data_IF_101882915943
#
_entry.id   IF_101882915943
#
_cell.length_a   1.000
_cell.length_b   1.000
_cell.length_c   1.000
_cell.angle_alpha   90.00
_cell.angle_beta   90.00
_cell.angle_gamma   90.00
#
_symmetry.space_group_name_H-M   'P 1'
#
loop_
_entity.id
_entity.type
_entity.pdbx_description
1 polymer ?
#
# COMPACT_ATOMS: atom_id res chain seq x y z
N UNK A 1 49.87 -56.06 20.78
CA UNK A 1 49.20 -55.21 21.07
C UNK A 1 49.17 -54.19 19.47
N UNK A 2 48.09 -53.74 19.49
CA UNK A 2 47.52 -53.95 18.03
C UNK A 2 47.13 -52.38 18.01
N UNK A 3 47.30 -51.17 17.25
CA UNK A 3 47.76 -49.88 17.16
C UNK A 3 46.61 -49.79 16.69
N UNK A 4 45.47 -48.97 17.02
CA UNK A 4 44.07 -48.31 16.33
C UNK A 4 44.26 -47.10 15.99
N UNK A 5 45.18 -46.50 15.19
CA UNK A 5 44.60 -45.63 14.12
C UNK A 5 43.06 -44.63 13.93
N UNK A 6 42.73 -44.17 14.75
CA UNK A 6 41.30 -43.37 14.73
C UNK A 6 41.62 -42.21 13.46
N UNK A 7 40.89 -42.27 12.78
CA UNK A 7 40.79 -41.45 11.79
C UNK A 7 39.93 -40.31 12.11
N UNK A 8 40.17 -39.06 12.47
CA UNK A 8 39.37 -38.08 12.64
C UNK A 8 39.03 -37.15 11.65
N UNK A 9 37.78 -37.45 10.86
CA UNK A 9 37.52 -36.75 9.76
C UNK A 9 36.87 -35.69 10.30
N UNK A 10 37.38 -34.64 10.17
CA UNK A 10 36.99 -33.46 9.98
C UNK A 10 35.84 -32.95 9.24
N UNK A 11 34.82 -33.13 9.16
CA UNK A 11 33.77 -32.17 8.05
C UNK A 11 33.87 -30.74 8.21
N UNK A 12 34.43 -29.76 7.44
CA UNK A 12 34.77 -28.98 7.10
C UNK A 12 33.42 -28.34 6.65
N UNK A 13 32.14 -28.25 7.68
CA UNK A 13 31.22 -26.95 7.28
C UNK A 13 31.30 -25.53 6.61
N UNK A 14 31.16 -25.89 5.09
CA UNK A 14 31.52 -24.69 4.39
C UNK A 14 29.89 -23.85 4.88
N UNK A 15 29.90 -23.20 5.87
CA UNK A 15 28.98 -22.19 5.63
C UNK A 15 29.15 -21.41 4.34
N UNK A 16 28.38 -21.59 3.41
CA UNK A 16 27.95 -20.56 2.04
C UNK A 16 26.96 -19.62 3.08
N UNK A 17 27.57 -18.00 2.83
CA UNK A 17 26.45 -17.15 3.24
C UNK A 17 26.02 -17.06 2.31
N UNK A 18 24.67 -18.20 1.59
CA UNK A 18 23.90 -17.65 1.02
C UNK A 18 22.91 -15.93 1.44
N UNK A 19 23.68 -15.20 0.53
CA UNK A 19 23.20 -13.59 0.77
C UNK A 19 21.99 -13.63 1.20
N UNK A 20 21.25 -13.25 2.20
CA UNK A 20 19.91 -13.32 2.66
C UNK A 20 18.88 -12.52 1.09
N UNK A 21 18.40 -13.46 0.29
CA UNK A 21 17.31 -12.71 -0.92
C UNK A 21 16.66 -12.06 -0.05
N UNK A 22 15.95 -10.90 -0.58
CA UNK A 22 14.54 -10.38 0.12
C UNK A 22 13.37 -11.29 -0.14
N UNK A 23 12.67 -11.95 0.60
CA UNK A 23 11.53 -12.83 0.55
C UNK A 23 10.67 -12.17 1.19
N UNK A 24 9.09 -12.13 0.24
CA UNK A 24 7.88 -11.50 0.51
C UNK A 24 7.74 -12.57 1.20
N UNK A 25 7.03 -12.01 2.20
CA UNK A 25 6.34 -12.89 3.40
C UNK A 25 5.25 -11.87 4.23
N UNK A 26 4.26 -12.97 4.44
CA UNK A 26 3.37 -12.29 5.02
C UNK A 26 3.89 -12.11 6.75
N UNK A 27 3.60 -10.86 7.48
CA UNK A 27 4.24 -10.53 8.48
C UNK A 27 2.72 -10.27 9.28
N UNK A 28 2.85 -11.12 10.43
CA UNK A 28 1.66 -11.61 11.00
C UNK A 28 1.78 -10.49 12.35
N UNK A 29 2.95 -10.09 13.10
CA UNK A 29 3.16 -8.81 13.88
C UNK A 29 2.77 -7.54 12.95
N UNK A 30 1.78 -7.56 11.87
CA UNK A 30 1.44 -6.22 11.06
C UNK A 30 2.56 -5.35 10.43
N UNK A 31 3.55 -5.06 10.29
CA UNK A 31 4.39 -4.99 9.85
C UNK A 31 5.27 -5.08 8.75
N UNK A 32 5.31 -4.09 7.74
CA UNK A 32 6.04 -4.91 6.73
C UNK A 32 6.32 -3.59 5.78
N UNK A 33 7.09 -3.61 4.22
CA UNK A 33 7.77 -2.44 3.70
C UNK A 33 6.69 -2.39 2.41
N UNK A 34 4.86 -3.14 2.17
CA UNK A 34 4.11 -3.50 1.69
C UNK A 34 3.08 -3.24 2.78
N UNK A 35 2.19 -2.36 2.45
CA UNK A 35 0.65 -2.78 2.86
C UNK A 35 -0.60 -2.76 1.75
N UNK A 36 -1.18 -3.66 2.46
CA UNK A 36 -2.56 -4.15 1.60
C UNK A 36 -4.02 -3.63 2.24
N UNK A 37 -4.28 -2.65 2.01
CA UNK A 37 -5.65 -2.38 3.10
C UNK A 37 -6.45 -2.94 1.61
N UNK A 38 -7.40 -3.66 2.16
CA UNK A 38 -8.03 -4.55 0.38
C UNK A 38 -9.26 -3.92 0.40
N UNK A 39 -9.72 -3.28 1.39
CA UNK A 39 -11.08 -2.42 0.72
C UNK A 39 -11.48 -0.71 1.55
N UNK A 40 -11.80 -0.32 0.62
CA UNK A 40 -12.36 1.32 1.58
C UNK A 40 -13.99 1.36 0.28
N UNK A 41 -14.94 1.98 1.31
CA UNK A 41 -15.72 2.66 0.22
C UNK A 41 -16.73 3.80 1.20
N UNK A 42 -16.91 4.78 0.21
CA UNK A 42 -17.53 6.37 0.70
C UNK A 42 -19.21 6.21 -0.25
N UNK A 43 -19.58 5.42 -0.41
CA UNK A 43 -20.71 4.63 -0.91
C UNK A 43 -21.96 4.56 -0.04
N UNK A 44 -23.37 5.58 -0.27
CA UNK A 44 -24.17 5.40 1.16
C UNK A 44 -23.63 6.72 2.01
N UNK A 45 -23.10 7.67 2.25
CA UNK A 45 -23.17 8.36 3.28
C UNK A 45 -21.98 7.15 4.70
N UNK A 46 -21.14 6.52 3.67
CA UNK A 46 -19.76 5.71 4.76
C UNK A 46 -18.89 6.81 3.91
N UNK A 47 -18.05 6.11 4.99
CA UNK A 47 -16.70 7.07 5.25
C UNK A 47 -15.50 5.40 5.41
N UNK A 48 -14.72 5.91 5.24
CA UNK A 48 -13.55 5.37 5.30
C UNK A 48 -12.29 5.59 6.07
N UNK A 49 -11.68 5.80 7.34
CA UNK A 49 -10.53 5.79 7.94
C UNK A 49 -8.91 5.09 7.81
N UNK A 50 -8.30 5.34 7.54
CA UNK A 50 -7.02 4.57 7.32
C UNK A 50 -6.32 5.51 8.16
N UNK A 51 -5.21 4.72 8.56
CA UNK A 51 -3.75 4.88 9.65
C UNK A 51 -2.94 4.51 8.99
N UNK A 52 -1.73 4.86 8.34
CA UNK A 52 -0.37 4.84 8.03
C UNK A 52 0.39 5.05 9.39
N UNK A 53 1.53 3.75 9.66
CA UNK A 53 2.15 4.69 10.92
C UNK A 53 3.62 4.21 9.98
N UNK A 54 4.50 5.03 10.56
CA UNK A 54 6.11 4.67 10.57
C UNK A 54 6.24 3.46 12.46
N UNK A 55 6.49 2.36 12.40
CA UNK A 55 7.06 1.77 13.85
C UNK A 55 8.64 2.14 13.77
N UNK A 56 9.38 3.19 13.08
CA UNK A 56 10.86 2.80 13.52
C UNK A 56 11.18 3.92 13.47
N UNK A 57 12.24 4.19 14.20
CA UNK A 57 12.96 5.66 14.30
C UNK A 57 13.69 6.10 13.23
N UNK A 58 13.51 6.03 12.31
CA UNK A 58 14.50 5.95 10.37
C UNK A 58 12.85 6.69 10.09
N UNK A 59 13.22 8.18 8.68
CA UNK A 59 12.37 8.50 8.14
C UNK A 59 12.38 7.68 7.02
N UNK A 60 11.22 8.06 6.73
CA UNK A 60 9.99 6.77 5.66
C UNK A 60 10.11 7.98 4.08
N UNK A 61 10.24 7.16 3.50
CA UNK A 61 9.45 7.98 2.31
C UNK A 61 8.71 6.66 2.15
N UNK A 62 7.30 7.08 1.26
CA UNK A 62 6.48 5.76 1.12
C UNK A 62 5.39 6.12 -0.19
N UNK A 63 5.01 5.45 -1.36
CA UNK A 63 4.04 5.69 -1.85
C UNK A 63 2.35 5.22 -1.30
N UNK A 64 1.23 6.23 -1.53
CA UNK A 64 0.33 5.53 -1.00
C UNK A 64 -0.56 5.64 -2.77
N UNK A 65 -1.37 4.46 -2.84
CA UNK A 65 -1.93 4.36 -4.28
C UNK A 65 -3.58 3.69 -3.77
N UNK A 66 -4.73 4.96 -4.60
CA UNK A 66 -5.93 4.56 -4.05
C UNK A 66 -6.30 3.61 -5.72
N UNK A 67 -6.45 2.95 -5.44
CA UNK A 67 -7.35 1.43 -6.88
C UNK A 67 -8.85 1.94 -6.92
N UNK A 68 -9.59 1.88 -8.29
CA UNK A 68 -10.83 1.89 -7.78
C UNK A 68 -11.13 0.13 -8.45
N UNK A 69 -12.42 -0.47 -8.07
CA UNK A 69 -12.72 -1.75 -8.05
C UNK A 69 -13.11 -2.21 -9.10
N UNK A 70 -13.27 -1.51 -10.26
CA UNK A 70 -14.00 -2.01 -11.65
C UNK A 70 -12.37 -3.14 -11.98
N UNK A 71 -11.56 -2.37 -12.37
CA UNK A 71 -9.96 -2.29 -13.24
C UNK A 71 -9.39 -2.62 -12.21
N UNK A 72 -8.77 -1.79 -11.06
CA UNK A 72 -7.73 -1.53 -10.31
C UNK A 72 -7.31 -0.89 -10.91
N UNK A 73 -7.67 0.05 -11.44
CA UNK A 73 -6.75 1.47 -11.94
C UNK A 73 -7.08 2.06 -10.86
N UNK A 74 -5.27 3.21 -10.94
CA UNK A 74 -5.17 4.13 -10.17
C UNK A 74 -6.04 5.42 -9.96
N UNK A 75 -6.47 6.10 -9.15
CA UNK A 75 -7.59 6.87 -9.26
C UNK A 75 -6.50 8.25 -8.56
N UNK A 76 -6.03 7.96 -7.11
CA UNK A 76 -4.96 9.00 -6.66
C UNK A 76 -3.67 8.25 -6.19
N UNK A 77 -2.61 8.70 -6.88
CA UNK A 77 -1.08 8.39 -6.33
C UNK A 77 -0.38 9.44 -5.32
N UNK A 78 0.08 9.84 -4.36
CA UNK A 78 0.91 10.61 -3.75
C UNK A 78 2.25 9.56 -2.93
N UNK A 79 3.17 10.61 -3.12
CA UNK A 79 4.65 10.10 -2.09
C UNK A 79 3.52 10.72 -0.80
N UNK A 80 4.38 10.15 0.60
CA UNK A 80 4.26 10.94 1.45
C UNK A 80 5.39 10.43 2.82
N UNK A 81 5.90 11.18 3.43
CA UNK A 81 7.41 11.49 4.00
C UNK A 81 7.03 11.36 5.50
N UNK A 82 7.46 10.09 5.93
CA UNK A 82 6.70 9.74 8.13
C UNK A 82 8.41 10.03 8.59
N UNK A 83 8.30 10.75 9.37
CA UNK A 83 9.39 10.99 10.73
C UNK A 83 9.39 10.03 10.96
N UNK A 84 10.07 9.33 12.20
CA UNK A 84 10.22 8.28 13.32
C UNK A 84 8.93 8.61 13.71
N UNK A 85 8.33 7.34 14.00
CA UNK A 85 7.16 7.05 14.54
C UNK A 85 5.85 7.77 14.72
N UNK A 86 5.65 8.13 13.48
CA UNK A 86 5.18 9.53 12.51
C UNK A 86 3.67 8.00 12.16
N UNK A 87 2.55 8.96 12.23
CA UNK A 87 1.29 8.44 12.20
C UNK A 87 0.24 9.37 10.90
N UNK A 88 0.33 8.65 9.95
CA UNK A 88 -0.27 9.93 8.65
C UNK A 88 -1.87 8.85 8.94
N UNK A 89 -2.64 9.87 9.40
CA UNK A 89 -3.97 9.84 9.25
C UNK A 89 -5.23 10.01 7.87
N UNK A 90 -5.75 9.30 7.27
CA UNK A 90 -6.89 9.77 6.34
C UNK A 90 -7.83 8.99 6.26
N UNK A 91 -8.72 10.61 5.96
CA UNK A 91 -9.89 10.24 5.87
C UNK A 91 -10.46 10.12 4.41
N UNK A 92 -11.87 8.82 4.37
CA UNK A 92 -12.46 8.52 2.73
C UNK A 92 -13.79 8.84 2.73
N UNK A 93 -14.19 10.25 1.54
CA UNK A 93 -15.52 10.13 2.13
C UNK A 93 -15.75 10.80 0.29
N UNK A 94 -17.38 10.90 0.54
CA UNK A 94 -17.86 11.21 -1.07
C UNK A 94 -17.46 12.61 -1.10
N UNK A 95 -17.43 13.18 -1.78
CA UNK A 95 -17.54 14.31 -2.29
C UNK A 95 -18.49 14.76 -3.37
N UNK A 96 -19.03 16.28 -3.47
CA UNK A 96 -19.73 16.90 -4.39
C UNK A 96 -19.77 16.21 -5.89
N UNK A 97 -20.60 15.79 -6.37
CA UNK A 97 -20.25 14.83 -7.83
C UNK A 97 -20.11 13.60 -7.76
N UNK A 98 -20.14 12.70 -6.87
CA UNK A 98 -20.33 11.07 -6.43
C UNK A 98 -19.20 10.50 -6.70
N UNK A 99 -17.79 11.35 -6.79
CA UNK A 99 -16.79 10.70 -6.44
C UNK A 99 -16.25 10.27 -4.90
N UNK A 100 -15.08 9.99 -4.27
CA UNK A 100 -14.59 9.14 -3.48
C UNK A 100 -12.94 10.34 -3.18
N UNK A 101 -13.02 11.24 -2.43
CA UNK A 101 -11.45 11.94 -1.68
C UNK A 101 -10.83 11.58 -0.84
N UNK A 102 -9.74 12.04 -0.70
CA UNK A 102 -8.86 11.77 0.77
C UNK A 102 -8.67 13.14 1.38
N UNK A 103 -9.30 13.60 2.56
CA UNK A 103 -9.25 14.24 3.36
C UNK A 103 -8.13 13.87 4.73
N UNK A 104 -7.51 15.29 4.75
CA UNK A 104 -6.89 14.77 6.10
C UNK A 104 -6.14 16.38 6.70
N UNK A 105 -6.15 16.17 8.19
CA UNK A 105 -5.69 17.80 9.02
C UNK A 105 -4.21 17.34 9.61
N UNK A 106 -3.76 16.35 8.71
CA UNK A 106 -2.43 15.88 9.01
C UNK A 106 -1.27 17.04 8.46
N UNK A 107 -0.21 17.29 9.40
CA UNK A 107 0.57 18.01 8.72
C UNK A 107 1.76 17.01 8.28
N UNK A 108 1.24 15.79 8.32
CA UNK A 108 2.92 14.72 7.33
C UNK A 108 3.26 15.27 5.85
N UNK A 109 4.10 15.77 4.91
CA UNK A 109 4.69 16.11 4.03
C UNK A 109 4.38 15.06 2.77
N UNK A 110 3.46 15.64 2.17
CA UNK A 110 2.88 14.68 0.42
C UNK A 110 3.65 15.31 -0.91
N UNK A 111 3.72 14.36 -1.69
CA UNK A 111 4.66 14.79 -3.55
C UNK A 111 3.73 14.55 -4.13
N UNK A 112 2.62 14.99 -4.86
CA UNK A 112 2.47 16.07 -5.39
C UNK A 112 1.66 16.36 -3.88
N UNK A 113 1.68 18.09 -3.10
CA UNK A 113 0.90 18.23 -1.88
C UNK A 113 -0.41 18.00 -2.11
N UNK A 114 -1.04 17.60 -1.25
CA UNK A 114 -2.74 17.45 -0.76
C UNK A 114 -3.17 18.42 -0.60
N UNK A 115 -4.38 18.81 -1.34
CA UNK A 115 -5.88 19.77 -1.38
C UNK A 115 -4.84 21.01 -2.30
N UNK A 116 -3.94 20.78 -2.88
CA UNK A 116 -3.38 21.72 -4.30
C UNK A 116 -4.01 21.80 -5.58
N UNK A 117 -4.86 22.85 -5.93
CA UNK A 117 -5.10 22.72 -7.41
C UNK A 117 -3.31 22.40 -8.52
N UNK A 118 -3.29 21.30 -8.71
CA UNK A 118 -2.50 20.37 -9.65
C UNK A 118 -3.20 20.15 -10.78
N UNK A 119 -3.23 20.86 -11.55
CA UNK A 119 -4.07 19.72 -12.82
C UNK A 119 -3.00 18.42 -13.06
N UNK A 120 -4.34 17.38 -13.26
CA UNK A 120 -5.21 17.19 -13.10
C UNK A 120 -6.38 17.43 -12.30
N UNK A 121 -5.78 17.63 -10.83
CA UNK A 121 -6.03 17.59 -9.27
C UNK A 121 -6.85 18.64 -9.14
N UNK A 122 -8.42 19.17 -9.16
CA UNK A 122 -8.61 20.38 -8.18
C UNK A 122 -9.01 19.75 -6.32
N UNK A 123 -7.76 19.72 -5.82
CA UNK A 123 -7.45 19.72 -4.20
C UNK A 123 -8.14 21.15 -3.92
N UNK A 124 -8.97 20.96 -2.60
CA UNK A 124 -8.78 21.93 -2.16
C UNK A 124 -8.18 22.14 -0.30
N UNK A 125 -8.22 23.44 0.08
CA UNK A 125 -7.89 23.57 1.63
C UNK A 125 -8.73 24.57 2.19
N UNK A 126 -8.84 24.02 3.22
CA UNK A 126 -9.95 25.21 4.32
C UNK A 126 -9.46 24.80 5.41
N UNK A 127 -9.82 26.25 6.01
CA UNK A 127 -8.96 26.43 7.70
C UNK A 127 -10.33 25.69 8.89
N UNK A 128 -10.19 24.82 9.21
CA UNK A 128 -11.38 24.77 10.12
C UNK A 128 -11.72 25.81 11.37
N UNK A 129 -12.71 25.66 11.85
CA UNK A 129 -12.89 26.74 13.26
C UNK A 129 -11.59 27.03 14.09
N UNK A 130 -11.52 25.72 14.12
CA UNK A 130 -10.22 25.26 15.70
C UNK A 130 -8.89 25.67 14.99
N UNK A 131 -8.66 26.35 13.84
CA UNK A 131 -7.24 26.57 13.04
C UNK A 131 -6.65 25.05 12.17
N UNK A 132 -7.13 23.94 12.19
CA UNK A 132 -6.47 23.48 11.31
C UNK A 132 -6.67 23.24 9.93
N UNK A 133 -6.11 23.01 9.19
CA UNK A 133 -6.02 22.89 7.70
C UNK A 133 -6.56 21.32 7.02
N UNK A 134 -7.90 21.57 6.75
CA UNK A 134 -8.17 20.16 6.29
C UNK A 134 -8.03 20.57 4.80
N UNK A 135 -7.27 19.55 4.13
CA UNK A 135 -6.83 19.42 2.97
C UNK A 135 -7.68 18.26 2.15
N UNK A 136 -8.35 18.44 1.18
CA UNK A 136 -9.33 17.70 0.41
C UNK A 136 -8.60 17.40 -0.91
N UNK A 137 -8.59 15.95 -1.88
CA UNK A 137 -8.15 15.97 -2.37
C UNK A 137 -8.96 14.65 -3.24
N UNK A 138 -9.80 15.23 -4.24
CA UNK A 138 -10.19 14.51 -5.26
C UNK A 138 -9.56 13.16 -6.05
N UNK A 139 -10.04 11.99 -6.18
CA UNK A 139 -10.23 10.96 -7.16
C UNK A 139 -10.49 11.04 -8.41
N UNK A 140 -9.74 10.78 -9.58
CA UNK A 140 -9.41 10.95 -10.71
C UNK A 140 -9.35 9.31 -11.30
N UNK A 141 -10.42 8.94 -12.29
CA UNK A 141 -10.18 7.95 -12.61
C UNK A 141 -9.23 7.27 -13.94
N UNK A 142 -9.41 8.82 -14.36
CA UNK A 142 -8.82 8.77 -15.91
C UNK A 142 -7.14 9.17 -16.14
N UNK A 143 -6.47 9.51 -15.18
CA UNK A 143 -5.58 10.43 -14.61
C UNK A 143 -4.16 9.61 -15.38
N UNK A 144 -4.54 8.14 -14.61
CA UNK A 144 -3.40 6.85 -14.72
C UNK A 144 -3.45 6.25 -16.08
N UNK A 145 -5.02 6.19 -16.69
CA UNK A 145 -5.16 5.41 -17.35
C UNK A 145 -6.19 5.51 -18.29
N UNK A 146 -5.92 6.03 -19.54
CA UNK A 146 -6.94 6.64 -20.42
C UNK A 146 -7.74 5.69 -21.28
N UNK A 147 -7.08 4.29 -20.88
CA UNK A 147 -8.38 3.29 -21.41
C UNK A 147 -9.61 3.12 -20.17
N UNK A 148 -9.42 3.71 -19.09
CA UNK A 148 -10.90 3.76 -18.24
C UNK A 148 -11.78 4.70 -18.46
N UNK A 149 -13.31 4.01 -18.02
CA UNK A 149 -14.24 5.05 -18.50
C UNK A 149 -13.97 6.36 -17.30
N UNK A 150 -13.98 7.51 -17.77
CA UNK A 150 -14.57 8.46 -16.61
C UNK A 150 -14.89 8.82 -15.93
N UNK A 151 -16.29 7.84 -15.70
CA UNK A 151 -17.19 7.83 -14.70
C UNK A 151 -16.63 7.49 -13.36
N UNK A 152 -17.01 8.77 -12.32
CA UNK A 152 -16.29 9.14 -11.34
C UNK A 152 -16.70 8.41 -10.21
N UNK A 153 -18.09 7.45 -10.21
CA UNK A 153 -18.63 7.04 -9.10
C UNK A 153 -17.71 5.90 -9.15
N UNK A 154 -17.20 4.96 -10.31
CA UNK A 154 -15.38 3.81 -9.99
C UNK A 154 -14.84 4.22 -8.85
N UNK A 155 -14.72 5.38 -8.56
CA UNK A 155 -14.04 5.99 -7.33
C UNK A 155 -14.57 5.39 -5.92
N UNK A 156 -15.63 5.27 -5.90
CA UNK A 156 -16.53 5.35 -4.47
C UNK A 156 -16.01 4.02 -3.90
N UNK A 157 -15.52 2.80 -4.26
CA UNK A 157 -14.77 1.96 -3.86
C UNK A 157 -13.47 1.33 -4.12
N UNK A 158 -12.96 0.59 -4.04
CA UNK A 158 -11.64 0.37 -4.23
C UNK A 158 -10.66 -0.46 -2.81
N UNK A 159 -9.35 -0.36 -3.01
CA UNK A 159 -8.43 -0.80 -2.02
C UNK A 159 -6.89 0.17 -1.99
N UNK A 160 -6.37 0.00 -1.43
CA UNK A 160 -4.74 0.72 -1.03
C UNK A 160 -3.99 -0.04 -1.06
N UNK A 161 -3.33 0.68 -1.80
CA UNK A 161 -1.75 -0.32 -1.76
C UNK A 161 -0.67 0.76 -0.90
N UNK A 162 0.20 0.36 -0.17
CA UNK A 162 1.04 1.51 0.57
C UNK A 162 2.46 0.93 0.69
N UNK A 163 3.78 1.22 -0.15
CA UNK A 163 4.88 0.73 -0.64
C UNK A 163 6.16 1.57 -0.02
N UNK A 164 6.76 1.13 1.28
CA UNK A 164 8.02 1.73 0.99
C UNK A 164 9.09 2.08 0.32
N UNK A 165 9.55 3.41 -0.43
CA UNK A 165 9.98 3.68 -1.24
C UNK A 165 11.75 3.51 -0.60
N UNK A 166 12.18 3.82 0.99
CA UNK A 166 13.29 3.94 1.12
C UNK A 166 13.07 4.94 2.42
N UNK A 167 14.86 4.57 2.82
CA UNK A 167 15.00 5.51 3.86
C UNK A 167 15.64 6.39 3.65
N UNK A 168 14.83 7.85 4.20
CA UNK A 168 15.80 9.24 4.00
C UNK A 168 16.46 9.64 5.04
N UNK A 169 18.10 9.77 4.33
CA UNK A 169 18.65 10.19 5.21
C UNK A 169 18.01 11.41 6.62
N UNK A 170 18.60 11.18 7.69
CA UNK A 170 18.45 12.11 9.12
C UNK A 170 18.56 13.34 9.03
N UNK A 171 19.40 13.59 7.98
CA UNK A 171 20.09 15.14 7.31
C UNK A 171 18.87 16.16 6.75
N UNK A 172 17.70 15.18 6.58
CA UNK A 172 16.87 15.68 4.98
C UNK A 172 15.54 15.88 6.60
N UNK A 173 15.17 16.45 7.01
CA UNK A 173 14.25 17.43 7.67
C UNK A 173 12.56 16.71 6.68
N UNK A 174 11.96 15.83 7.21
CA UNK A 174 10.86 15.68 6.39
C UNK A 174 9.43 16.23 6.94
N UNK A 175 9.32 16.98 7.98
CA UNK A 175 8.68 17.70 8.37
C UNK A 175 8.30 19.28 7.87
N UNK A 176 9.71 19.13 7.39
CA UNK A 176 10.05 20.55 6.42
C UNK A 176 9.16 20.34 4.91
N UNK A 177 7.93 21.07 4.73
CA UNK A 177 7.46 20.22 2.90
C UNK A 177 7.49 21.29 1.48
N UNK A 178 8.29 22.22 2.69
CA UNK A 178 8.46 23.66 1.32
C UNK A 178 10.07 23.21 0.80
N UNK A 179 10.81 22.49 1.85
CA UNK A 179 12.41 21.92 1.19
C UNK A 179 11.85 20.85 0.73
N UNK A 180 11.20 19.36 1.15
CA UNK A 180 10.70 18.36 0.52
C UNK A 180 10.54 19.04 -1.24
N UNK A 181 9.42 19.65 -1.36
CA UNK A 181 9.45 20.06 -2.88
C UNK A 181 9.89 21.17 -3.84
N UNK A 182 11.18 21.58 -2.78
CA UNK A 182 12.45 22.22 -3.44
C UNK A 182 13.50 20.78 -4.00
N UNK A 183 13.64 20.33 -3.23
CA UNK A 183 14.67 18.78 -3.29
C UNK A 183 14.15 18.59 -4.36
N UNK A 184 12.70 18.44 -5.13
CA UNK A 184 11.90 17.53 -6.44
C UNK A 184 11.90 18.39 -7.21
N UNK A 185 11.97 19.53 -7.33
CA UNK A 185 11.45 20.40 -8.35
C UNK A 185 12.73 21.27 -8.86
N UNK A 186 13.93 21.61 -8.09
CA UNK A 186 14.96 22.68 -8.18
C UNK A 186 16.18 21.87 -7.30
N UNK A 187 16.13 20.38 -6.56
CA UNK A 187 16.83 20.26 -5.92
C UNK A 187 17.65 18.84 -6.57
N UNK A 188 18.42 17.90 -5.18
CA UNK A 188 19.00 17.01 -5.97
C UNK A 188 18.02 15.64 -6.44
N UNK A 189 16.83 15.37 -5.87
CA UNK A 189 15.65 14.79 -5.82
C UNK A 189 15.17 15.29 -7.55
N UNK A 190 15.17 16.07 -8.32
CA UNK A 190 14.53 16.24 -9.84
C UNK A 190 15.90 15.54 -10.67
N UNK A 191 16.92 15.38 -10.37
CA UNK A 191 17.75 14.38 -10.90
C UNK A 191 18.21 13.11 -10.64
N UNK A 192 18.66 12.80 -9.43
CA UNK A 192 18.99 11.68 -8.99
C UNK A 192 18.02 11.40 -8.05
N UNK A 193 16.39 10.62 -7.96
CA UNK A 193 15.53 10.50 -6.63
C UNK A 193 16.29 9.89 -6.03
N UNK A 194 17.19 8.64 -5.86
CA UNK A 194 17.89 7.98 -5.00
C UNK A 194 18.96 8.43 -4.35
N UNK A 195 19.28 10.11 -4.43
CA UNK A 195 20.07 10.89 -3.73
C UNK A 195 19.77 10.84 -1.88
N UNK A 196 20.54 10.09 -0.77
CA UNK A 196 20.17 10.92 0.30
C UNK A 196 19.06 9.79 0.73
N UNK A 197 18.73 8.69 0.27
CA UNK A 197 17.63 7.40 0.27
C UNK A 197 18.46 6.07 0.27
N UNK A 198 18.24 5.32 1.66
CA UNK A 198 18.80 4.36 1.36
C UNK A 198 17.61 3.23 1.18
N UNK A 199 17.84 2.15 0.90
CA UNK A 199 17.11 0.93 0.23
C UNK A 199 15.98 0.85 1.59
N UNK A 200 14.66 0.42 1.55
CA UNK A 200 13.50 -0.15 2.52
C UNK A 200 13.95 -0.90 3.57
N UNK A 201 13.52 -0.68 4.80
CA UNK A 201 13.81 -1.08 5.74
C UNK A 201 12.68 -2.31 6.39
N UNK A 202 11.53 -1.67 6.13
CA UNK A 202 10.12 -2.26 6.53
C UNK A 202 10.00 -1.73 7.89
N UNK A 203 8.71 -1.98 8.89
CA UNK A 203 8.18 -1.90 9.92
C UNK A 203 7.24 -0.60 9.24
N UNK A 204 6.74 -0.64 8.29
CA UNK A 204 5.46 0.55 8.13
C UNK A 204 4.18 -0.64 8.53
N UNK A 205 3.14 0.02 9.54
CA UNK A 205 1.80 -0.46 9.95
C UNK A 205 0.69 0.23 9.49
N UNK A 206 -0.13 -0.23 9.94
CA UNK A 206 -1.66 0.21 9.47
C UNK A 206 -2.83 0.04 9.63
N UNK A 207 -3.97 0.32 9.89
CA UNK A 207 -5.18 -0.16 10.54
C UNK A 207 -6.44 0.78 9.60
N UNK A 208 -7.68 0.04 9.42
CA UNK A 208 -8.68 0.72 8.07
C UNK A 208 -9.65 0.56 9.49
N UNK A 209 -10.67 1.54 9.34
CA UNK A 209 -11.69 1.53 9.55
C UNK A 209 -12.75 1.91 8.65
N UNK A 210 -14.12 1.34 8.39
CA UNK A 210 -15.24 1.50 8.00
C UNK A 210 -16.08 2.40 8.89
N UNK A 211 -16.75 3.34 8.34
CA UNK A 211 -18.06 3.80 9.28
C UNK A 211 -19.17 4.55 8.16
N UNK A 212 -20.46 3.96 8.81
CA UNK A 212 -21.63 4.37 8.17
C UNK A 212 -22.55 4.66 9.19
N UNK A 213 -22.28 6.92 9.02
CA UNK A 213 -22.86 7.80 10.09
C UNK A 213 -24.45 7.07 10.27
N UNK A 214 -25.04 7.12 9.25
CA UNK A 214 -26.68 7.09 8.85
C UNK A 214 -27.21 5.63 9.41
N UNK A 215 -26.78 4.81 9.52
CA UNK A 215 -26.88 3.12 9.78
C UNK A 215 -26.20 3.17 11.56
N UNK A 216 -25.72 4.42 11.87
CA UNK A 216 -25.13 4.14 13.17
C UNK A 216 -23.78 2.85 13.24
N UNK A 217 -23.05 2.54 12.52
CA UNK A 217 -22.45 1.24 12.10
C UNK A 217 -21.31 1.60 11.55
N UNK A 218 -19.94 0.59 12.14
CA UNK A 218 -19.03 0.69 12.09
C UNK A 218 -17.99 -0.82 12.15
N UNK A 219 -17.26 -0.82 11.29
CA UNK A 219 -16.29 -1.94 10.97
C UNK A 219 -14.78 -1.85 11.02
N UNK A 220 -13.90 -2.42 11.47
CA UNK A 220 -12.66 -2.77 11.55
C UNK A 220 -12.42 -3.66 10.58
N UNK A 221 -11.35 -3.25 9.70
CA UNK A 221 -10.84 -3.32 8.40
C UNK A 221 -9.35 -4.02 8.78
N UNK A 222 -9.59 -5.38 8.88
CA UNK A 222 -7.66 -6.00 8.55
C UNK A 222 -7.17 -5.44 7.12
N UNK A 223 -5.82 -5.06 7.59
CA UNK A 223 -4.69 -5.06 6.80
C UNK A 223 -4.06 -5.98 6.43
N UNK A 224 -3.20 -6.48 5.11
CA UNK A 224 -2.03 -7.13 4.99
C UNK A 224 -0.78 -6.66 5.14
N UNK A 225 -0.22 -6.70 5.78
CA UNK A 225 1.34 -6.36 6.18
C UNK A 225 2.12 -7.95 5.41
N UNK A 226 3.30 -6.91 4.12
CA UNK A 226 4.29 -8.02 3.57
C UNK A 226 5.49 -7.68 3.91
N UNK A 227 6.34 -7.97 4.63
CA UNK A 227 7.61 -7.72 4.63
C UNK A 227 8.44 -8.43 3.72
N UNK A 228 9.71 -7.41 3.30
CA UNK A 228 10.42 -8.42 2.62
C UNK A 228 10.17 -8.07 0.91
N UNK A 229 9.55 -7.33 0.69
CA UNK A 229 8.47 -7.27 -1.00
C UNK A 229 9.37 -6.18 -1.42
N UNK A 230 10.11 -5.18 -0.61
CA UNK A 230 11.60 -4.51 -1.42
C UNK A 230 12.66 -5.76 -2.06
N UNK A 231 13.78 -5.84 -2.57
CA UNK A 231 14.50 -6.12 -3.31
C UNK A 231 15.43 -5.80 -2.72
N UNK A 232 16.46 -6.68 -2.09
CA UNK A 232 18.24 -6.25 -1.33
C UNK A 232 18.84 -4.99 -2.00
N UNK A 233 18.99 -3.76 -1.38
CA UNK A 233 19.56 -3.27 -1.62
C UNK A 233 19.13 -2.19 -3.02
N UNK A 234 18.20 -2.23 -3.36
CA UNK A 234 17.38 -1.18 -4.28
C UNK A 234 16.28 -0.27 -3.76
N UNK A 235 16.63 1.29 -3.88
CA UNK A 235 15.98 2.01 -3.43
C UNK A 235 15.03 2.41 -4.86
N UNK A 236 13.84 2.53 -4.39
CA UNK A 236 12.86 3.12 -4.80
C UNK A 236 12.17 4.35 -4.96
N UNK A 237 12.99 5.42 -4.39
CA UNK A 237 12.42 6.47 -4.46
C UNK A 237 12.17 7.04 -5.76
N UNK A 238 11.43 7.40 -6.28
CA UNK A 238 10.78 8.22 -7.55
C UNK A 238 9.66 9.10 -6.96
N UNK A 239 9.32 9.43 -8.58
CA UNK A 239 8.02 10.82 -8.28
C UNK A 239 6.62 10.17 -8.45
N UNK A 240 6.62 8.55 -8.95
CA UNK A 240 5.55 7.92 -9.41
C UNK A 240 5.69 6.43 -7.75
N UNK A 241 6.99 6.39 -7.44
CA UNK A 241 7.39 5.32 -6.54
C UNK A 241 7.39 4.09 -7.75
N UNK A 242 7.41 2.75 -6.79
CA UNK A 242 7.58 1.42 -6.82
C UNK A 242 5.95 0.69 -7.37
N UNK A 243 5.73 0.14 -8.23
CA UNK A 243 4.45 -0.55 -8.43
C UNK A 243 4.57 -1.91 -8.00
N UNK A 244 3.53 -2.98 -8.03
CA UNK A 244 3.61 -4.62 -7.61
C UNK A 244 4.56 -5.15 -8.31
N UNK A 245 5.16 -5.12 -9.33
CA UNK A 245 6.09 -5.97 -10.37
C UNK A 245 7.42 -5.26 -9.91
N UNK A 246 7.80 -3.94 -9.21
CA UNK A 246 8.98 -4.16 -9.17
C UNK A 246 9.65 -4.81 -7.50
N UNK A 247 9.02 -5.22 -6.96
CA UNK A 247 9.57 -6.02 -5.73
C UNK A 247 10.10 -7.21 -6.34
N UNK A 248 10.31 -7.70 -5.03
CA UNK A 248 11.19 -9.41 -4.88
C UNK A 248 9.90 -10.35 -5.15
N UNK A 249 10.63 -11.17 -6.47
CA UNK A 249 10.59 -12.20 -7.12
C UNK A 249 10.01 -13.72 -6.24
N UNK A 250 10.87 -13.34 -4.63
CA UNK A 250 10.46 -14.89 -3.98
C UNK A 250 9.29 -14.62 -3.00
N UNK A 251 8.57 -15.56 -2.67
CA UNK A 251 7.59 -15.74 -1.61
C UNK A 251 8.22 -16.80 -0.94
N UNK A 252 7.73 -16.72 0.88
CA UNK A 252 8.37 -17.29 1.72
C UNK A 252 6.71 -17.68 2.42
N UNK A 253 6.46 -18.91 2.15
CA UNK A 253 4.98 -19.52 2.51
C UNK A 253 5.14 -20.10 3.99
N UNK A 254 6.27 -19.69 4.65
CA UNK A 254 6.29 -20.54 5.97
C UNK A 254 6.85 -22.00 5.98
N UNK A 255 6.30 -22.87 5.28
CA UNK A 255 6.94 -24.38 4.80
C UNK A 255 7.95 -24.02 3.60
N UNK A 256 7.71 -23.16 2.56
CA UNK A 256 7.70 -23.78 1.09
C UNK A 256 8.40 -22.22 0.71
N UNK A 257 9.53 -22.35 0.39
CA UNK A 257 9.90 -20.93 -0.51
C UNK A 257 10.04 -21.11 -2.21
N UNK A 258 9.50 -20.02 -2.73
CA UNK A 258 8.86 -20.38 -4.15
C UNK A 258 9.67 -18.97 -4.56
N UNK A 259 10.40 -19.40 -5.98
CA UNK A 259 11.23 -18.46 -6.32
C UNK A 259 10.33 -18.01 -8.18
N UNK A 260 10.23 -17.02 -8.55
CA UNK A 260 9.35 -16.63 -9.32
C UNK A 260 10.30 -15.90 -10.36
N UNK A 261 11.85 -15.83 -10.07
CA UNK A 261 12.97 -14.87 -10.80
C UNK A 261 12.77 -15.69 -12.31
N UNK A 262 13.01 -14.13 -13.12
CA UNK A 262 12.83 -14.44 -14.71
C UNK A 262 11.13 -14.94 -15.06
N UNK A 263 10.17 -15.57 -14.46
CA UNK A 263 9.03 -15.12 -14.98
C UNK A 263 8.18 -13.41 -14.74
N UNK A 264 7.34 -13.17 -16.16
CA UNK A 264 6.96 -12.08 -16.42
C UNK A 264 5.83 -11.65 -14.86
N UNK A 265 6.00 -10.57 -14.69
CA UNK A 265 5.67 -10.02 -13.21
C UNK A 265 6.00 -10.94 -12.15
N UNK A 266 7.70 -11.72 -11.69
CA UNK A 266 7.50 -12.35 -10.85
C UNK A 266 7.37 -11.93 -9.75
N UNK A 267 7.06 -10.70 -9.31
CA UNK A 267 6.96 -9.99 -7.68
C UNK A 267 5.58 -10.29 -7.46
N UNK A 268 4.60 -9.87 -8.52
CA UNK A 268 2.96 -9.74 -8.53
C UNK A 268 2.64 -11.40 -8.32
N UNK A 269 3.48 -12.09 -9.05
CA UNK A 269 3.54 -13.70 -8.36
C UNK A 269 3.50 -14.23 -7.77
N UNK A 270 4.79 -13.75 -7.01
CA UNK A 270 5.55 -13.78 -5.37
C UNK A 270 3.81 -13.40 -4.45
N UNK A 271 3.77 -12.39 -4.53
CA UNK A 271 2.90 -11.48 -4.06
C UNK A 271 1.28 -12.14 -3.91
N UNK A 272 0.85 -12.66 -4.98
CA UNK A 272 -0.22 -13.73 -5.27
C UNK A 272 -0.12 -14.86 -4.60
N UNK A 273 1.30 -15.55 -4.70
CA UNK A 273 1.28 -17.01 -3.59
C UNK A 273 0.96 -16.64 -2.31
N UNK A 274 1.50 -15.39 -1.48
CA UNK A 274 0.95 -15.11 -0.24
C UNK A 274 -0.38 -15.06 0.15
N UNK A 275 -1.25 -14.34 -1.15
CA UNK A 275 -2.40 -14.02 -0.74
C UNK A 275 -3.29 -15.34 -1.56
N UNK A 276 -3.14 -16.71 -1.87
CA UNK A 276 -3.73 -17.28 -2.33
C UNK A 276 -4.24 -18.24 -1.05
N UNK A 277 -5.30 -18.22 -1.27
CA UNK A 277 -6.10 -19.43 -0.30
C UNK A 277 -7.30 -20.43 -0.52
N UNK A 278 -6.59 -21.26 -0.39
CA UNK A 278 -8.08 -22.76 -1.15
C UNK A 278 -9.48 -22.46 -0.03
N UNK A 279 -9.61 -21.48 1.13
CA UNK A 279 -10.87 -21.41 1.55
C UNK A 279 -10.78 -20.37 2.41
N UNK A 280 -11.85 -19.54 2.66
CA UNK A 280 -12.59 -18.38 3.38
C UNK A 280 -13.22 -18.48 4.16
N UNK A 281 -13.55 -18.60 5.36
CA UNK A 281 -14.32 -18.49 6.41
C UNK A 281 -14.41 -17.16 7.26
N UNK A 282 -15.92 -17.09 7.65
CA UNK A 282 -15.77 -16.15 8.40
C UNK A 282 -17.52 -16.15 8.64
N UNK A 283 -18.13 -15.43 10.23
CA UNK A 283 -19.16 -15.94 10.39
C UNK A 283 -20.31 -14.85 9.57
N UNK A 284 -21.62 -15.68 9.28
CA UNK A 284 -22.67 -14.64 8.95
C UNK A 284 -23.79 -14.60 9.84
N UNK A 285 -23.74 -13.50 9.86
CA UNK A 285 -25.02 -13.01 10.80
C UNK A 285 -26.03 -12.40 10.50
N UNK A 286 -27.09 -13.38 10.19
CA UNK A 286 -28.58 -12.79 9.73
C UNK A 286 -29.40 -12.44 10.57
N UNK A 287 -29.82 -11.08 11.24
CA UNK A 287 -30.65 -10.99 12.21
C UNK A 287 -32.27 -10.06 11.97
N UNK A 288 -33.20 -10.69 11.04
CA UNK A 288 -34.41 -9.87 10.66
C UNK A 288 -34.36 -8.73 12.12
N UNK A 289 -34.68 -9.25 13.06
CA UNK A 289 -35.13 -8.27 14.29
C UNK A 289 -34.25 -6.80 14.51
N UNK A 290 -33.45 -6.68 13.97
CA UNK A 290 -32.07 -5.40 13.84
C UNK A 290 -31.60 -5.01 12.20
N UNK A 291 -32.23 -5.87 11.47
CA UNK A 291 -32.10 -6.00 10.19
C UNK A 291 -30.56 -5.75 9.49
N UNK A 292 -29.91 -6.82 10.41
CA UNK A 292 -28.34 -7.49 10.35
C UNK A 292 -28.31 -8.17 8.99
N UNK A 293 -27.48 -8.28 7.77
CA UNK A 293 -27.02 -8.99 6.96
C UNK A 293 -25.41 -8.91 6.89
N UNK A 294 -25.02 -9.57 6.27
CA UNK A 294 -23.90 -10.28 6.05
C UNK A 294 -23.74 -10.00 4.99
N UNK A 295 -22.69 -9.01 4.27
CA UNK A 295 -21.43 -9.22 2.91
C UNK A 295 -20.20 -9.39 2.90
N UNK A 296 -20.16 -9.81 2.08
CA UNK A 296 -18.26 -10.52 1.86
C UNK A 296 -17.99 -9.70 0.58
N UNK A 297 -17.00 -8.64 1.21
CA UNK A 297 -16.36 -8.26 0.01
C UNK A 297 -14.48 -9.22 0.07
N UNK A 298 -14.78 -9.54 -1.35
CA UNK A 298 -13.41 -10.03 -1.87
C UNK A 298 -12.68 -9.41 -2.99
N UNK A 299 -11.40 -8.91 -2.14
CA UNK A 299 -10.32 -8.20 -3.58
C UNK A 299 -9.31 -8.84 -3.74
N UNK A 300 -9.23 -9.12 -5.32
CA UNK A 300 -8.06 -9.14 -5.87
C UNK A 300 -7.20 -8.52 -6.36
N UNK A 301 -6.20 -8.00 -5.62
CA UNK A 301 -5.77 -6.73 -5.96
C UNK A 301 -4.22 -7.15 -7.17
N UNK A 302 -3.50 -8.21 -7.20
CA UNK A 302 -2.80 -8.88 -8.14
C UNK A 302 -3.53 -9.06 -9.18
N UNK A 303 -4.88 -9.31 -9.38
CA UNK A 303 -5.64 -9.98 -10.85
C UNK A 303 -5.41 -8.72 -11.91
N UNK A 304 -5.25 -7.50 -11.92
CA UNK A 304 -5.22 -6.61 -13.19
C UNK A 304 -3.84 -7.13 -13.91
N UNK A 305 -2.72 -7.49 -12.79
CA UNK A 305 -1.06 -7.53 -13.64
C UNK A 305 -1.16 -9.22 -14.18
N UNK A 306 -2.06 -9.86 -13.99
CA UNK A 306 -2.17 -11.57 -14.34
C UNK A 306 -3.41 -12.05 -15.49
N UNK A 307 -4.17 -10.58 -16.03
CA UNK A 307 -4.66 -10.75 -17.31
C UNK A 307 -4.11 -10.54 -18.62
N UNK A 308 -3.99 -11.18 -19.67
CA UNK A 308 -3.17 -11.20 -20.70
C UNK A 308 -3.86 -10.38 -21.59
N UNK A 309 -3.76 -8.90 -20.95
CA UNK A 309 -4.02 -7.71 -22.35
C UNK A 309 -4.84 -7.58 -22.57
N UNK A 310 -5.84 -8.63 -23.05
CA UNK A 310 -7.00 -8.32 -23.63
C UNK A 310 -8.24 -8.08 -23.26
N UNK A 311 -8.60 -8.15 -21.60
CA UNK A 311 -9.53 -8.17 -21.35
C UNK A 311 -9.79 -6.81 -19.96
N UNK A 312 -9.88 -5.99 -20.73
CA UNK A 312 -10.31 -4.28 -20.09
C UNK A 312 -11.24 -4.96 -19.01
N UNK A 313 -11.48 -4.96 -18.19
CA UNK A 313 -12.61 -4.91 -17.06
C UNK A 313 -12.56 -6.17 -16.72
N UNK A 314 -12.24 -7.24 -16.05
CA UNK A 314 -12.37 -8.06 -15.36
C UNK A 314 -12.24 -7.33 -13.90
N UNK A 315 -13.57 -7.70 -13.00
CA UNK A 315 -13.82 -6.99 -11.80
C UNK A 315 -12.68 -7.64 -10.77
N UNK A 316 -12.10 -6.27 -10.29
CA UNK A 316 -11.38 -6.66 -9.08
C UNK A 316 -12.00 -7.18 -7.70
N UNK A 317 -13.32 -7.20 -7.51
CA UNK A 317 -14.11 -7.02 -6.56
C UNK A 317 -15.71 -8.53 -6.79
N UNK A 318 -15.97 -9.70 -6.04
CA UNK A 318 -16.57 -9.91 -6.45
C UNK A 318 -17.30 -9.97 -5.04
N UNK A 319 -18.69 -9.31 -5.03
CA UNK A 319 -19.71 -9.07 -4.09
C UNK A 319 -20.26 -10.63 -4.29
N UNK A 320 -20.47 -11.29 -3.10
CA UNK A 320 -21.21 -12.68 -3.42
C UNK A 320 -22.38 -12.40 -2.35
N UNK A 321 -23.54 -11.93 -3.12
CA UNK A 321 -25.15 -11.95 -2.57
C UNK A 321 -25.21 -13.10 -2.05
N UNK A 322 -25.91 -13.47 -0.87
CA UNK A 322 -26.50 -14.54 -0.43
C UNK A 322 -28.15 -14.15 -0.19
#
# INVERSE_FOLDING_TARGET
MSNRKVLALAVAATLSTQGVVAEQRINAEGTGDLLMFPFYSVENNSNTYLHISNTTNDNKAIVIRFMEHVSGATVLEFSAYLGPYDIFPVALASTEGSGGSVLTTDTTCTVPELGTSNAPYDGTQETLFNGKLLRTQPFVPYVYNSDVSSDISRTQRGYVEVIEMGVVSPDIDVSKCDDLRTLWNTGVWGTDPKSNVSPPTGGLSGSSMFINPSLAYSMAIDITAIDGWGKDGVVYHSLRGPVLTDGSTTADLGNLQVDYTGQVDGSVMATSALLATKSMMNEVVIEPAIAAETDWVVTFPTKKYLTNGTTAGAPVYRGIRR
#
